data_IF_533811471496
#
_entry.id   IF_533811471496
#
_cell.length_a   1.000
_cell.length_b   1.000
_cell.length_c   1.000
_cell.angle_alpha   90.00
_cell.angle_beta   90.00
_cell.angle_gamma   90.00
#
_symmetry.space_group_name_H-M   'P 1'
#
loop_
_entity.id
_entity.type
_entity.pdbx_description
1 polymer ?
#
# COMPACT_ATOMS: atom_id res chain seq x y z
N UNK A 1 -19.47 5.36 -10.86
CA UNK A 1 -19.43 5.10 -9.57
C UNK A 1 -17.83 5.02 -9.31
N UNK A 2 -16.92 5.37 -8.86
CA UNK A 2 -15.91 4.75 -8.22
C UNK A 2 -16.17 4.40 -6.80
N UNK A 3 -16.52 3.37 -6.91
CA UNK A 3 -16.68 2.39 -5.64
C UNK A 3 -14.82 2.88 -4.67
N UNK A 4 -15.14 2.82 -3.41
CA UNK A 4 -14.12 2.98 -2.92
C UNK A 4 -13.19 1.92 -3.19
N UNK A 5 -11.75 1.69 -3.80
CA UNK A 5 -11.35 0.25 -3.59
C UNK A 5 -11.26 -0.52 -2.21
N UNK A 6 -11.94 -1.19 -1.89
CA UNK A 6 -11.66 -1.92 -0.18
C UNK A 6 -9.74 -1.53 0.16
N UNK A 7 -9.09 -0.98 -0.27
CA UNK A 7 -7.62 -0.96 -0.02
C UNK A 7 -7.13 0.10 -0.81
N UNK A 8 -5.90 0.95 0.04
CA UNK A 8 -5.35 1.97 -0.67
C UNK A 8 -4.14 1.50 -0.49
N UNK A 9 -2.85 2.31 -1.43
CA UNK A 9 -1.80 1.36 -1.67
C UNK A 9 -0.58 2.57 -1.80
N UNK A 10 0.45 2.89 -1.47
CA UNK A 10 2.05 3.47 -1.22
C UNK A 10 2.89 3.07 -2.21
N UNK A 11 3.60 2.95 -2.61
CA UNK A 11 5.12 2.56 -3.44
C UNK A 11 5.95 3.17 -2.54
N UNK A 12 6.98 2.26 -2.27
CA UNK A 12 8.11 2.41 -1.69
C UNK A 12 9.32 2.46 -2.54
N UNK A 13 9.87 3.07 -3.56
CA UNK A 13 10.48 2.61 -4.52
C UNK A 13 12.22 1.98 -4.19
N UNK A 14 12.56 3.17 -3.14
CA UNK A 14 13.65 2.74 -2.93
C UNK A 14 14.13 1.30 -2.67
N UNK A 15 13.38 0.44 -1.31
CA UNK A 15 13.31 -0.70 -1.20
C UNK A 15 12.17 -1.31 -1.97
N UNK A 16 11.69 -1.04 -2.69
CA UNK A 16 10.86 -1.63 -3.70
C UNK A 16 9.42 -2.73 -3.05
N UNK A 17 9.42 -1.53 -2.01
CA UNK A 17 8.26 -2.50 -1.34
C UNK A 17 6.54 -1.32 -1.97
N UNK A 18 5.87 -2.70 -2.02
CA UNK A 18 4.28 -1.43 -2.32
C UNK A 18 3.47 -1.94 -0.67
N UNK A 19 3.76 -1.17 0.23
CA UNK A 19 2.53 -0.72 1.47
C UNK A 19 0.99 -1.09 0.65
N UNK A 20 0.30 -1.86 1.35
CA UNK A 20 -0.92 -1.67 1.23
C UNK A 20 -1.59 -1.59 2.74
N UNK A 21 -2.81 -0.79 3.01
CA UNK A 21 -3.59 -0.56 3.83
C UNK A 21 -5.27 -1.48 3.21
N UNK A 22 -5.76 -1.89 4.07
CA UNK A 22 -7.00 -2.78 3.18
C UNK A 22 -7.92 -2.43 4.53
N UNK A 23 -8.96 -1.06 3.98
CA UNK A 23 -10.07 -0.45 4.62
C UNK A 23 -11.53 -1.11 5.09
N UNK A 24 -11.37 -2.64 4.74
CA UNK A 24 -12.83 -3.01 4.91
C UNK A 24 -12.21 -4.88 6.20
N UNK A 25 -13.13 -4.80 6.59
CA UNK A 25 -12.95 -6.10 7.95
C UNK A 25 -12.97 -7.45 7.09
N UNK A 26 -13.71 -7.62 5.82
CA UNK A 26 -13.89 -8.66 4.85
C UNK A 26 -12.18 -8.73 4.70
N UNK A 27 -11.96 -9.61 4.86
CA UNK A 27 -10.19 -9.48 4.17
C UNK A 27 -11.08 -10.92 3.41
N UNK A 28 -12.07 -11.75 2.99
CA UNK A 28 -11.91 -12.92 2.47
C UNK A 28 -11.93 -12.14 0.92
N UNK A 29 -11.15 -12.81 0.24
CA UNK A 29 -11.63 -12.20 -1.57
C UNK A 29 -10.33 -11.17 -1.85
N UNK A 30 -10.19 -10.16 -0.53
CA UNK A 30 -9.36 -9.06 -0.69
C UNK A 30 -7.89 -9.54 -0.92
N UNK A 31 -7.44 -10.18 0.14
CA UNK A 31 -6.01 -10.71 -0.02
C UNK A 31 -5.85 -11.53 -1.67
N UNK A 32 -6.27 -12.25 -2.05
CA UNK A 32 -6.32 -12.56 -3.12
C UNK A 32 -6.18 -11.26 -4.58
N UNK A 33 -6.96 -10.34 -4.34
CA UNK A 33 -7.53 -9.32 -5.50
C UNK A 33 -5.86 -8.82 -5.11
N UNK A 34 -5.91 -8.21 -4.15
CA UNK A 34 -4.35 -7.54 -3.93
C UNK A 34 -3.23 -8.55 -4.68
N UNK A 35 -3.12 -9.85 -4.10
CA UNK A 35 -1.86 -10.76 -4.66
C UNK A 35 -2.02 -10.64 -5.91
N UNK A 36 -2.79 -10.97 -6.85
CA UNK A 36 -2.99 -11.06 -8.47
C UNK A 36 -2.65 -9.56 -9.35
N UNK A 37 -3.40 -8.65 -8.38
CA UNK A 37 -2.66 -7.32 -9.08
C UNK A 37 -1.73 -6.68 -8.71
N UNK A 38 -1.13 -7.19 -7.61
CA UNK A 38 0.53 -6.34 -7.31
C UNK A 38 1.18 -6.95 -8.28
N UNK A 39 1.08 -8.16 -8.40
CA UNK A 39 2.52 -9.03 -9.17
C UNK A 39 2.10 -8.90 -10.70
N UNK A 40 0.85 -8.46 -11.11
CA UNK A 40 0.93 -8.43 -12.66
C UNK A 40 1.15 -6.63 -12.67
N UNK A 41 1.21 -5.89 -11.86
CA UNK A 41 1.80 -4.39 -12.19
C UNK A 41 2.90 -4.21 -11.44
N UNK A 42 3.40 -5.09 -10.83
CA UNK A 42 4.82 -4.57 -9.96
C UNK A 42 5.19 -5.58 -9.46
N UNK A 43 5.78 -6.72 -10.77
CA UNK A 43 6.86 -7.66 -10.94
C UNK A 43 8.02 -8.25 -9.65
N UNK A 44 9.02 -6.64 -9.80
CA UNK A 44 9.96 -6.54 -9.06
C UNK A 44 9.73 -6.23 -7.29
N UNK A 45 8.35 -5.81 -6.96
CA UNK A 45 8.12 -5.39 -5.90
C UNK A 45 7.75 -6.19 -5.07
N UNK A 46 7.98 -6.39 -3.63
CA UNK A 46 7.46 -7.04 -2.29
C UNK A 46 5.86 -6.70 -2.23
N UNK A 47 4.93 -7.11 -1.52
CA UNK A 47 4.49 -6.47 -0.83
C UNK A 47 4.27 -6.37 0.60
N UNK A 48 3.47 -5.56 1.01
CA UNK A 48 3.05 -5.54 2.81
C UNK A 48 2.06 -5.07 3.21
N UNK A 49 0.94 -5.95 3.62
CA UNK A 49 0.22 -5.29 4.21
C UNK A 49 0.59 -4.42 5.81
N UNK A 50 -0.34 -3.09 5.95
CA UNK A 50 0.07 -2.18 7.23
C UNK A 50 -1.04 -1.99 7.37
N UNK A 51 -1.47 -1.52 8.65
CA UNK A 51 -2.26 -0.89 9.87
C UNK A 51 -2.70 0.79 9.23
N UNK A 52 -3.01 1.11 9.24
CA UNK A 52 -3.96 2.30 8.62
C UNK A 52 -2.98 3.65 9.09
N UNK A 53 -2.60 3.23 10.67
CA UNK A 53 -1.96 4.37 10.95
C UNK A 53 -0.50 4.22 10.17
N UNK A 54 -0.07 2.96 10.31
CA UNK A 54 1.30 2.39 9.41
C UNK A 54 1.70 3.18 8.15
N UNK A 55 -0.02 2.76 7.53
CA UNK A 55 0.68 3.63 6.00
C UNK A 55 0.31 4.77 5.77
N UNK A 56 -0.79 5.76 7.16
CA UNK A 56 -0.42 7.33 7.03
C UNK A 56 1.29 7.62 7.22
N UNK A 57 1.60 6.84 8.55
CA UNK A 57 3.28 7.36 8.99
C UNK A 57 3.98 6.78 8.04
N UNK A 58 4.07 5.78 6.88
CA UNK A 58 4.69 5.52 5.59
C UNK A 58 4.69 6.62 4.24
N UNK A 59 3.46 6.80 3.93
CA UNK A 59 2.86 8.17 3.25
C UNK A 59 3.83 9.42 3.51
N UNK A 60 3.05 10.03 4.88
CA UNK A 60 3.79 10.82 5.49
C UNK A 60 5.51 11.41 5.04
N UNK A 61 6.47 10.15 6.05
CA UNK A 61 7.52 10.01 5.95
C UNK A 61 8.22 10.36 4.28
N UNK A 62 7.65 9.71 3.40
CA UNK A 62 8.01 9.98 2.40
C UNK A 62 7.43 11.57 1.37
N UNK A 63 6.64 11.74 1.53
CA UNK A 63 5.72 12.82 0.97
C UNK A 63 6.79 13.96 2.06
N UNK A 64 7.09 13.95 2.85
CA UNK A 64 8.25 15.50 3.57
C UNK A 64 9.44 14.73 3.00
N UNK A 65 9.69 16.04 1.74
CA UNK A 65 11.17 16.26 1.66
C UNK A 65 12.04 16.50 3.09
N UNK A 66 13.41 15.75 3.48
CA UNK A 66 13.78 15.89 4.66
C UNK A 66 13.94 17.41 4.40
N UNK A 67 13.29 18.18 5.80
CA UNK A 67 13.52 19.86 6.04
C UNK A 67 14.46 19.53 7.02
N UNK A 68 16.03 18.94 6.61
CA UNK A 68 17.13 19.69 7.44
C UNK A 68 17.18 21.00 7.31
N UNK A 69 17.16 21.11 8.90
CA UNK A 69 17.47 22.60 9.31
C UNK A 69 18.34 22.28 10.75
#
# INVERSE_FOLDING_TARGET
MNSPTNWEFFKQDQDKIICVHICTEDLDGIAISINNWWKRRYPNYKIRVVSKNEFEQIKNATELPQQQN
#
